data_IF_777805634863
#
_entry.id   IF_777805634863
#
_cell.length_a   1.000
_cell.length_b   1.000
_cell.length_c   1.000
_cell.angle_alpha   90.00
_cell.angle_beta   90.00
_cell.angle_gamma   90.00
#
_symmetry.space_group_name_H-M   'P 1'
#
loop_
_entity.id
_entity.type
_entity.pdbx_description
1 polymer ?
#
# COMPACT_ATOMS: atom_id res chain seq x y z
N UNK A 1 9.95 -7.01 12.70
CA UNK A 1 8.55 -5.84 11.99
C UNK A 1 7.59 -5.50 12.62
N UNK A 2 6.86 -6.48 12.57
CA UNK A 2 5.31 -6.57 12.96
C UNK A 2 4.92 -5.82 14.57
N UNK A 3 6.18 -5.87 15.34
CA UNK A 3 5.72 -5.34 16.38
C UNK A 3 6.02 -3.61 16.96
N UNK A 4 7.13 -3.16 15.08
CA UNK A 4 7.32 -2.09 15.32
C UNK A 4 5.66 -1.01 15.20
N UNK A 5 4.95 -1.82 14.18
CA UNK A 5 3.87 -1.26 13.02
C UNK A 5 2.79 -0.96 14.67
N UNK A 6 2.85 -1.73 15.20
CA UNK A 6 1.51 -1.88 16.48
C UNK A 6 1.67 -0.39 17.48
N UNK A 7 3.23 -0.14 17.55
CA UNK A 7 3.37 1.32 18.79
C UNK A 7 3.41 2.47 17.98
N UNK A 8 2.71 2.50 16.67
CA UNK A 8 3.10 3.84 15.89
C UNK A 8 1.45 3.96 16.20
N UNK A 9 0.58 3.06 16.33
CA UNK A 9 -1.14 3.32 15.42
C UNK A 9 -1.45 4.56 16.52
N UNK A 10 -1.13 5.04 17.59
CA UNK A 10 -1.50 6.21 18.02
C UNK A 10 -1.08 7.87 17.40
N UNK A 11 0.80 7.49 17.09
CA UNK A 11 1.49 8.82 16.72
C UNK A 11 0.92 9.06 15.24
N UNK A 12 0.43 7.73 14.53
CA UNK A 12 0.36 7.81 13.12
C UNK A 12 -1.44 8.38 13.26
N UNK A 13 -2.48 8.05 14.22
CA UNK A 13 -3.55 8.85 14.02
C UNK A 13 -3.27 10.26 14.67
N UNK A 14 -2.56 10.59 15.15
CA UNK A 14 -2.16 12.31 15.38
C UNK A 14 -1.97 12.81 14.11
N UNK A 15 -1.32 12.07 13.89
CA UNK A 15 -0.32 12.50 12.04
C UNK A 15 -1.38 12.78 11.23
N UNK A 16 -2.60 11.81 10.99
CA UNK A 16 -3.43 11.96 9.88
C UNK A 16 -4.36 13.42 10.58
N UNK A 17 -4.09 13.53 11.92
CA UNK A 17 -5.53 14.49 12.30
C UNK A 17 -5.01 15.65 11.76
N UNK A 18 -3.59 16.08 12.63
CA UNK A 18 -2.60 17.31 11.96
C UNK A 18 -2.15 17.46 10.67
N UNK A 19 -2.21 16.35 10.06
CA UNK A 19 -2.28 16.50 8.38
C UNK A 19 -3.27 16.80 7.98
N UNK A 20 -4.22 17.01 8.19
CA UNK A 20 -5.59 16.75 7.60
C UNK A 20 -6.18 18.59 8.23
N UNK A 21 -5.06 19.54 9.29
CA UNK A 21 -5.22 20.79 9.24
C UNK A 21 -5.30 21.34 8.17
N UNK A 22 -4.34 21.38 8.02
CA UNK A 22 -3.77 22.34 6.26
C UNK A 22 -4.45 21.94 5.56
N UNK A 23 -4.94 21.09 4.92
CA UNK A 23 -5.64 21.48 3.47
C UNK A 23 -7.46 21.86 3.89
N UNK A 24 -8.14 21.46 5.42
CA UNK A 24 -8.86 22.11 5.45
C UNK A 24 -8.94 23.60 6.22
N UNK A 25 -7.99 24.10 6.79
CA UNK A 25 -7.71 25.65 6.94
C UNK A 25 -7.54 26.02 5.59
N UNK A 26 -7.27 25.49 4.56
CA UNK A 26 -6.44 26.10 3.46
C UNK A 26 -7.79 26.07 2.34
N UNK A 27 -8.94 25.31 2.51
CA UNK A 27 -10.50 25.35 1.90
C UNK A 27 -11.42 26.33 2.93
N UNK A 28 -10.72 27.03 4.06
CA UNK A 28 -11.55 27.53 4.68
C UNK A 28 -11.24 28.88 4.34
N UNK A 29 -9.65 29.37 4.27
CA UNK A 29 -8.85 30.58 3.85
C UNK A 29 -9.25 30.57 2.63
N UNK A 30 -9.43 30.04 1.42
CA UNK A 30 -10.20 30.54 0.46
C UNK A 30 -12.06 30.69 0.23
N UNK A 31 -12.50 29.78 1.01
CA UNK A 31 -13.97 30.58 1.54
C UNK A 31 -13.96 31.97 2.11
N UNK A 32 -13.25 32.22 2.98
CA UNK A 32 -12.89 33.38 3.90
C UNK A 32 -12.30 34.93 2.70
N UNK A 33 -11.65 34.27 1.61
CA UNK A 33 -11.55 35.24 0.69
C UNK A 33 -12.76 35.47 -0.06
N UNK A 34 -12.97 34.56 -0.82
CA UNK A 34 -14.16 34.75 -1.61
C UNK A 34 -15.03 33.14 -1.71
N UNK A 35 -16.27 33.10 -1.53
CA UNK A 35 -17.23 31.93 -1.76
C UNK A 35 -17.03 31.17 -2.71
N UNK A 36 -16.88 31.55 -4.02
CA UNK A 36 -16.69 31.19 -5.63
C UNK A 36 -15.21 30.61 -5.49
N UNK A 37 -13.98 31.24 -5.27
CA UNK A 37 -13.14 30.36 -5.23
C UNK A 37 -13.49 28.86 -3.93
N UNK A 38 -13.80 28.82 -3.11
CA UNK A 38 -13.98 27.52 -2.27
C UNK A 38 -14.71 26.97 -2.96
N UNK A 39 -16.20 27.10 -4.12
CA UNK A 39 -16.69 26.43 -5.05
C UNK A 39 -15.94 25.53 -6.25
N UNK A 40 -15.24 26.97 -6.65
CA UNK A 40 -14.28 26.13 -7.55
C UNK A 40 -13.13 25.16 -7.43
N UNK A 41 -12.93 25.36 -6.04
CA UNK A 41 -12.15 24.05 -5.50
C UNK A 41 -12.91 22.77 -5.59
N UNK A 42 -13.83 23.16 -4.58
CA UNK A 42 -15.15 21.52 -4.05
C UNK A 42 -15.30 21.17 -5.48
N UNK A 43 -16.03 22.07 -6.21
CA UNK A 43 -16.32 21.15 -7.47
C UNK A 43 -15.26 20.29 -8.23
N UNK A 44 -14.29 20.55 -7.77
CA UNK A 44 -12.67 19.95 -8.88
C UNK A 44 -12.10 18.76 -7.61
N UNK A 45 -12.52 18.94 -6.47
CA UNK A 45 -12.15 17.96 -5.20
C UNK A 45 -12.60 16.62 -5.76
N UNK A 46 -14.13 16.48 -5.58
CA UNK A 46 -14.44 15.14 -6.28
C UNK A 46 -13.66 14.19 -7.20
N UNK A 47 -13.29 15.03 -8.64
CA UNK A 47 -12.64 14.24 -9.44
C UNK A 47 -11.39 13.80 -9.07
N UNK A 48 -10.58 14.74 -8.00
CA UNK A 48 -9.52 14.47 -7.47
C UNK A 48 -9.33 13.34 -6.78
N UNK A 49 -10.23 13.44 -5.53
CA UNK A 49 -10.97 12.11 -4.63
C UNK A 49 -11.19 11.07 -5.66
N UNK A 50 -11.41 10.45 -6.53
CA UNK A 50 -11.53 9.21 -7.54
C UNK A 50 -10.94 8.99 -8.14
N UNK A 51 -10.18 9.99 -8.65
CA UNK A 51 -8.63 9.50 -9.02
C UNK A 51 -7.50 8.92 -8.80
N UNK A 52 -7.44 9.95 -7.74
CA UNK A 52 -6.77 9.17 -6.20
C UNK A 52 -6.82 7.92 -5.51
N UNK A 53 -8.18 7.78 -5.40
CA UNK A 53 -8.84 6.41 -4.72
C UNK A 53 -8.41 5.61 -5.97
N UNK A 54 -8.78 5.90 -7.43
CA UNK A 54 -8.35 4.68 -8.51
C UNK A 54 -6.95 4.11 -8.34
N UNK A 55 -6.13 5.83 -8.68
CA UNK A 55 -4.76 5.08 -8.55
C UNK A 55 -4.04 4.52 -7.13
N UNK A 56 -4.48 4.62 -5.86
CA UNK A 56 -4.51 3.82 -5.22
C UNK A 56 -4.51 2.60 -4.77
N UNK A 57 -5.55 2.19 -5.26
CA UNK A 57 -6.04 0.64 -5.53
C UNK A 57 -5.38 -0.06 -6.36
N UNK A 58 -5.33 0.46 -8.01
CA UNK A 58 -4.46 0.12 -8.64
C UNK A 58 -2.88 0.16 -8.21
N UNK A 59 -2.53 0.92 -8.05
CA UNK A 59 -1.10 0.62 -7.23
C UNK A 59 -1.43 -0.66 -6.14
N UNK A 60 -2.03 -0.72 -5.15
CA UNK A 60 -1.98 -1.77 -4.25
C UNK A 60 -1.85 -3.10 -5.32
N UNK A 61 -3.28 -3.06 -5.87
CA UNK A 61 -2.98 -4.32 -6.19
C UNK A 61 -1.94 -4.88 -6.97
N UNK A 62 -1.50 -4.25 -7.79
CA UNK A 62 -0.16 -4.39 -8.17
C UNK A 62 0.95 -4.85 -7.77
N UNK A 63 1.10 -3.85 -6.43
CA UNK A 63 2.79 -4.76 -6.18
C UNK A 63 2.08 -5.84 -4.91
N UNK A 64 0.78 -5.85 -4.68
CA UNK A 64 0.83 -6.91 -4.11
C UNK A 64 0.78 -8.32 -4.75
N UNK A 65 0.17 -8.52 -5.96
CA UNK A 65 0.65 -9.21 -7.53
C UNK A 65 2.00 -9.71 -7.65
N UNK A 66 2.61 -8.44 -7.67
CA UNK A 66 4.23 -8.69 -7.87
C UNK A 66 4.87 -9.31 -6.98
N UNK A 67 4.47 -8.88 -5.73
CA UNK A 67 5.12 -9.50 -4.20
C UNK A 67 4.53 -11.49 -4.40
N UNK A 68 3.32 -11.47 -4.58
CA UNK A 68 2.50 -12.62 -4.78
C UNK A 68 3.45 -13.66 -5.37
N UNK A 69 3.41 -13.44 -6.63
CA UNK A 69 4.34 -14.24 -7.56
C UNK A 69 6.27 -14.48 -7.63
N UNK A 70 6.95 -13.12 -7.03
CA UNK A 70 8.12 -12.82 -6.25
C UNK A 70 8.17 -14.52 -5.25
N UNK A 71 7.23 -13.60 -4.32
CA UNK A 71 7.27 -15.38 -3.14
C UNK A 71 6.94 -16.23 -3.56
N UNK A 72 6.29 -16.91 -4.60
CA UNK A 72 5.99 -18.31 -5.12
C UNK A 72 7.32 -18.68 -6.17
N UNK A 73 8.24 -17.94 -6.69
CA UNK A 73 9.57 -17.87 -7.31
C UNK A 73 10.55 -18.42 -6.06
N UNK A 74 10.80 -17.26 -5.35
CA UNK A 74 11.54 -17.31 -4.00
C UNK A 74 11.12 -18.68 -2.88
N UNK A 75 10.23 -18.99 -3.06
CA UNK A 75 9.69 -20.33 -2.54
C UNK A 75 10.33 -21.54 -3.02
N UNK A 76 10.08 -21.78 -4.43
CA UNK A 76 10.74 -23.02 -5.12
C UNK A 76 12.36 -22.47 -5.50
N UNK A 77 13.30 -21.52 -5.37
CA UNK A 77 14.21 -21.37 -5.01
C UNK A 77 14.59 -22.15 -4.05
N UNK A 78 13.93 -21.71 -2.97
CA UNK A 78 14.43 -22.16 -1.45
C UNK A 78 14.48 -23.50 -1.07
N UNK A 79 13.24 -24.14 -1.80
CA UNK A 79 12.85 -25.76 -1.53
C UNK A 79 14.30 -26.01 -2.77
N UNK A 80 14.74 -25.75 -3.86
CA UNK A 80 15.68 -26.32 -4.39
C UNK A 80 17.36 -25.81 -4.30
N UNK A 81 17.74 -25.04 -3.20
CA UNK A 81 18.35 -25.12 -2.54
C UNK A 81 18.56 -25.94 -1.12
N UNK A 82 17.50 -26.05 -0.84
CA UNK A 82 17.21 -27.41 0.37
C UNK A 82 17.60 -28.46 -0.39
N UNK A 83 17.05 -29.21 -1.30
CA UNK A 83 17.66 -30.45 -1.79
C UNK A 83 18.56 -30.48 -2.77
N UNK A 84 19.90 -29.27 -2.95
CA UNK A 84 20.53 -29.04 -3.66
C UNK A 84 21.16 -30.60 -4.15
N UNK A 85 21.60 -30.91 -2.99
CA UNK A 85 22.46 -32.23 -3.13
C UNK A 85 21.91 -33.94 -3.40
N UNK A 86 20.20 -33.46 -3.14
CA UNK A 86 19.40 -34.62 -4.05
C UNK A 86 19.51 -34.51 -5.82
N UNK A 87 19.73 -33.37 -5.85
CA UNK A 87 19.44 -33.00 -7.37
C UNK A 87 20.33 -33.07 -7.99
N UNK A 88 21.95 -32.93 -7.56
CA UNK A 88 22.90 -33.21 -8.16
C UNK A 88 22.99 -34.72 -8.03
N UNK A 89 22.31 -35.64 -6.93
CA UNK A 89 22.56 -37.01 -7.37
C UNK A 89 21.73 -37.89 -8.26
N UNK A 90 20.98 -36.98 -8.79
CA UNK A 90 19.57 -37.39 -9.46
C UNK A 90 20.18 -37.04 -11.01
N UNK A 91 21.24 -35.83 -11.43
CA UNK A 91 21.66 -35.27 -12.37
C UNK A 91 20.30 -34.51 -13.12
N UNK A 92 19.30 -33.62 -12.49
CA UNK A 92 18.39 -33.60 -13.10
C UNK A 92 18.07 -31.57 -12.80
N UNK A 93 20.18 -31.11 -12.58
CA UNK A 93 19.71 -29.84 -12.58
C UNK A 93 18.93 -28.70 -13.34
N UNK A 94 18.91 -28.90 -14.79
CA UNK A 94 18.37 -28.41 -16.10
C UNK A 94 17.21 -28.42 -15.97
N UNK A 95 16.84 -29.37 -15.54
CA UNK A 95 14.94 -29.87 -15.81
C UNK A 95 14.20 -28.81 -14.45
N UNK A 96 14.97 -29.01 -13.22
CA UNK A 96 14.29 -28.52 -12.07
C UNK A 96 14.98 -26.78 -11.91
N UNK A 97 15.82 -26.37 -13.03
CA UNK A 97 15.97 -24.94 -13.14
C UNK A 97 14.86 -24.86 -14.40
N UNK A 98 14.12 -25.22 -15.11
CA UNK A 98 13.04 -25.02 -16.14
C UNK A 98 12.25 -25.20 -15.65
N UNK A 99 11.46 -26.41 -14.50
CA UNK A 99 10.74 -26.52 -13.70
C UNK A 99 10.38 -25.20 -12.71
N UNK A 100 11.39 -24.35 -12.14
CA UNK A 100 11.18 -23.07 -11.58
C UNK A 100 11.05 -21.71 -12.38
N UNK A 101 12.10 -21.74 -13.72
CA UNK A 101 12.06 -20.73 -14.49
C UNK A 101 10.45 -20.75 -15.47
N UNK A 102 9.77 -21.98 -15.62
CA UNK A 102 8.35 -22.29 -16.41
C UNK A 102 7.35 -20.70 -16.50
N UNK A 103 7.63 -20.53 -15.18
CA UNK A 103 5.82 -19.86 -15.05
C UNK A 103 6.92 -18.30 -15.10
N UNK A 104 8.10 -17.73 -15.71
CA UNK A 104 9.00 -16.75 -15.52
C UNK A 104 8.36 -15.51 -17.09
N UNK A 105 8.18 -16.05 -18.15
CA UNK A 105 7.54 -15.33 -19.03
C UNK A 105 6.35 -14.58 -18.97
N UNK A 106 5.52 -15.57 -18.33
CA UNK A 106 3.70 -15.51 -18.03
C UNK A 106 3.76 -13.96 -17.10
N UNK A 107 4.59 -14.34 -15.70
CA UNK A 107 5.34 -12.89 -14.74
C UNK A 107 5.78 -12.10 -15.76
N UNK A 108 6.35 -12.33 -16.62
CA UNK A 108 6.87 -10.93 -17.25
C UNK A 108 5.89 -10.08 -17.93
N UNK A 109 4.83 -10.96 -18.84
CA UNK A 109 4.24 -10.55 -19.70
C UNK A 109 2.93 -9.50 -18.76
N UNK A 110 2.36 -10.65 -17.65
CA UNK A 110 1.48 -9.85 -16.56
C UNK A 110 2.06 -8.53 -15.93
N UNK A 111 3.26 -8.29 -15.69
CA UNK A 111 4.14 -7.75 -15.07
C UNK A 111 4.06 -6.49 -15.94
N UNK A 112 4.89 -6.29 -17.26
CA UNK A 112 4.61 -5.30 -18.38
C UNK A 112 2.88 -5.05 -18.40
N UNK A 113 2.13 -5.68 -18.46
CA UNK A 113 0.61 -4.65 -18.82
C UNK A 113 -0.09 -4.08 -17.40
N UNK A 114 0.78 -4.32 -16.09
CA UNK A 114 0.59 -3.84 -15.44
C UNK A 114 1.40 -2.59 -15.22
N UNK A 115 2.51 -2.38 -15.09
CA UNK A 115 3.47 -1.40 -15.09
C UNK A 115 2.61 -0.30 -15.95
N UNK A 116 2.00 -0.46 -17.04
CA UNK A 116 1.75 0.01 -18.14
C UNK A 116 0.24 0.87 -17.85
N UNK A 117 -0.45 -0.49 -16.79
CA UNK A 117 -1.58 0.32 -16.35
C UNK A 117 -1.21 1.35 -15.48
N UNK A 118 -0.68 0.80 -14.41
CA UNK A 118 0.11 1.98 -13.41
C UNK A 118 1.08 3.21 -13.55
N UNK A 119 1.46 3.08 -14.74
CA UNK A 119 2.28 4.59 -15.56
C UNK A 119 1.41 5.37 -15.81
N UNK A 120 -0.21 4.82 -16.44
CA UNK A 120 -1.19 5.78 -17.10
C UNK A 120 -1.81 5.84 -15.91
N UNK A 121 -2.51 5.35 -14.29
CA UNK A 121 -2.71 6.34 -13.81
C UNK A 121 -1.97 6.87 -12.54
N UNK A 122 -0.40 6.65 -12.68
CA UNK A 122 0.05 7.64 -12.24
C UNK A 122 0.67 8.76 -12.76
N UNK A 123 0.22 8.66 -13.98
CA UNK A 123 0.63 9.89 -14.61
C UNK A 123 -0.80 11.19 -14.26
N UNK A 124 -2.14 10.75 -15.10
CA UNK A 124 -2.93 10.66 -14.37
C UNK A 124 -3.53 11.22 -12.96
N UNK A 125 -3.23 10.87 -12.08
CA UNK A 125 -2.49 11.01 -10.39
C UNK A 125 -1.47 12.83 -10.65
N UNK A 126 -0.54 12.69 -10.78
CA UNK A 126 0.31 14.03 -11.18
C UNK A 126 0.00 14.90 -11.64
N UNK A 127 -1.07 14.96 -12.67
CA UNK A 127 -1.33 15.72 -13.47
C UNK A 127 -2.92 16.60 -12.74
N UNK A 128 -3.72 15.87 -11.69
CA UNK A 128 -5.22 16.23 -11.71
C UNK A 128 -4.85 17.53 -10.47
N UNK A 129 -3.61 17.88 -9.67
CA UNK A 129 -3.57 18.75 -8.78
C UNK A 129 -3.10 19.82 -9.16
N UNK A 130 -1.97 20.11 -10.45
CA UNK A 130 -1.99 21.45 -10.79
C UNK A 130 -3.30 21.95 -11.81
N UNK A 131 -3.62 20.71 -12.53
CA UNK A 131 -5.21 21.40 -13.17
C UNK A 131 -6.07 21.84 -12.32
N UNK A 132 -6.16 20.95 -10.59
CA UNK A 132 -7.12 21.97 -10.21
C UNK A 132 -6.07 23.44 -9.77
N UNK A 133 -5.36 23.51 -9.46
CA UNK A 133 -4.88 24.76 -9.33
C UNK A 133 -4.87 25.67 -9.86
N UNK A 134 -4.81 25.39 -11.83
CA UNK A 134 -5.09 25.90 -12.63
C UNK A 134 -6.47 26.62 -12.74
N UNK A 135 -6.91 25.75 -12.46
CA UNK A 135 -9.02 26.07 -12.39
C UNK A 135 -8.72 27.02 -11.22
N UNK A 136 -8.46 26.85 -9.67
CA UNK A 136 -8.58 28.17 -8.91
C UNK A 136 -8.08 29.48 -9.15
N UNK A 137 -6.96 29.36 -10.06
CA UNK A 137 -6.34 30.57 -10.50
C UNK A 137 -7.04 31.26 -12.01
N UNK A 138 -7.67 30.71 -12.35
CA UNK A 138 -8.56 31.42 -13.90
C UNK A 138 -9.57 31.79 -13.01
N UNK A 139 -10.84 31.56 -12.17
CA UNK A 139 -11.43 31.39 -11.10
C UNK A 139 -11.37 32.96 -10.80
N UNK A 140 -9.87 32.61 -10.05
CA UNK A 140 -9.37 33.86 -8.80
C UNK A 140 -9.24 35.33 -10.05
N UNK A 141 -8.21 34.67 -11.06
CA UNK A 141 -8.15 36.04 -12.20
C UNK A 141 -9.29 36.30 -12.63
N UNK A 142 -10.21 36.17 -12.62
CA UNK A 142 -11.76 36.14 -13.18
C UNK A 142 -12.01 36.97 -11.81
N UNK A 143 -12.59 36.94 -10.79
CA UNK A 143 -12.55 37.79 -9.86
C UNK A 143 -12.09 39.05 -9.37
N UNK A 144 -10.35 38.97 -9.68
CA UNK A 144 -9.91 40.27 -9.88
C UNK A 144 -10.02 41.03 -11.03
N UNK A 145 -10.57 40.60 -12.20
CA UNK A 145 -10.90 41.61 -13.00
C UNK A 145 -12.37 42.29 -12.89
N UNK A 146 -12.76 41.63 -11.96
CA UNK A 146 -14.22 42.15 -11.83
C UNK A 146 -14.12 42.82 -10.23
N UNK A 147 -12.80 42.64 -10.29
CA UNK A 147 -12.81 43.88 -8.74
C UNK A 147 -13.34 43.89 -7.34
N UNK A 148 -13.69 42.52 -7.16
CA UNK A 148 -13.93 41.35 -6.35
C UNK A 148 -12.86 41.24 -5.62
N UNK A 149 -11.87 41.07 -6.16
CA UNK A 149 -10.93 40.45 -4.82
C UNK A 149 -9.47 41.33 -5.41
N UNK A 150 -8.35 41.24 -4.38
CA UNK A 150 -7.50 41.92 -5.10
C UNK A 150 -6.40 41.12 -5.43
N UNK A 151 -4.95 41.46 -5.79
CA UNK A 151 -4.30 40.74 -6.65
C UNK A 151 -3.24 40.15 -5.28
N UNK A 152 -3.31 40.53 -4.11
CA UNK A 152 -3.23 39.71 -2.99
C UNK A 152 -3.45 38.64 -2.53
N UNK A 153 -4.90 38.92 -3.28
CA UNK A 153 -5.94 38.06 -3.07
C UNK A 153 -5.87 36.91 -3.68
N UNK A 154 -5.87 36.78 -5.08
CA UNK A 154 -4.78 35.90 -6.15
C UNK A 154 -3.91 35.21 -5.81
N UNK A 155 -2.70 35.82 -5.28
CA UNK A 155 -1.67 35.22 -4.59
C UNK A 155 -2.42 34.35 -3.84
N UNK A 156 -2.56 34.41 -2.57
CA UNK A 156 -3.59 34.00 -1.46
C UNK A 156 -4.17 32.98 -1.50
N UNK A 157 -4.96 32.62 -2.48
CA UNK A 157 -5.97 31.85 -3.25
C UNK A 157 -4.83 31.01 -3.96
N UNK A 158 -3.97 31.01 -4.73
CA UNK A 158 -3.09 30.26 -5.49
C UNK A 158 -2.50 29.82 -4.26
N UNK A 159 -1.49 30.13 -3.37
CA UNK A 159 -0.87 29.05 -2.26
C UNK A 159 -1.91 28.09 -1.23
N UNK A 160 -3.28 28.78 -1.46
CA UNK A 160 -4.29 27.71 -0.50
C UNK A 160 -4.57 26.92 -1.40
N UNK A 161 -4.78 26.87 -2.64
CA UNK A 161 -4.87 25.64 -3.61
C UNK A 161 -3.93 25.14 -3.59
N UNK A 162 -2.84 25.17 -3.43
CA UNK A 162 -1.32 24.18 -3.14
C UNK A 162 -1.72 23.48 -2.06
N UNK A 163 -1.98 24.16 -0.89
CA UNK A 163 -2.27 23.25 0.60
C UNK A 163 -3.26 22.74 0.54
N UNK A 164 -4.24 23.19 -0.17
CA UNK A 164 -5.68 22.11 -0.33
C UNK A 164 -5.70 21.22 -1.07
N UNK A 165 -4.80 20.96 -1.85
CA UNK A 165 -4.61 19.45 -3.16
C UNK A 165 -3.54 18.80 -2.44
N UNK A 166 -2.69 19.32 -1.09
CA UNK A 166 -2.03 18.24 -0.27
C UNK A 166 -2.91 17.60 0.41
N UNK A 167 -3.58 17.18 0.48
CA UNK A 167 -5.03 16.01 0.93
C UNK A 167 -4.35 15.04 -0.18
N UNK A 168 -4.32 14.97 -0.98
CA UNK A 168 -3.81 13.60 -1.92
C UNK A 168 -2.84 12.59 -1.81
N UNK A 169 -1.69 13.35 -0.78
CA UNK A 169 -0.62 12.70 -0.21
C UNK A 169 -1.43 11.84 1.11
N UNK A 170 -2.00 12.33 1.87
CA UNK A 170 -2.70 12.03 2.66
C UNK A 170 -3.63 10.86 2.90
N UNK A 171 -4.32 10.75 1.87
CA UNK A 171 -5.05 9.46 1.21
C UNK A 171 -4.17 8.33 1.16
N UNK A 172 -3.12 8.07 0.76
CA UNK A 172 -1.93 7.52 0.44
C UNK A 172 -1.82 6.86 1.91
N UNK A 173 -1.19 7.61 2.85
CA UNK A 173 -1.14 7.57 3.94
C UNK A 173 -2.28 6.75 4.52
N UNK A 174 -3.04 6.93 4.77
CA UNK A 174 -4.59 6.32 5.29
C UNK A 174 -4.55 4.75 4.68
N UNK A 175 -4.36 4.89 3.34
CA UNK A 175 -4.17 3.58 2.76
C UNK A 175 -3.43 2.64 3.38
N UNK A 176 -1.84 3.02 3.58
CA UNK A 176 -1.17 2.59 4.57
C UNK A 176 -1.52 2.04 6.21
N UNK A 177 -2.51 3.15 6.83
CA UNK A 177 -2.92 2.79 8.50
C UNK A 177 -3.94 1.69 8.24
N UNK A 178 -4.87 1.32 7.30
CA UNK A 178 -5.68 0.64 6.93
C UNK A 178 -4.99 -1.07 6.63
N UNK A 179 -3.85 -0.75 5.78
CA UNK A 179 -3.09 -2.56 6.06
C UNK A 179 -2.47 -2.77 6.73
N UNK A 180 -1.87 -1.82 7.61
CA UNK A 180 -1.05 -1.70 8.80
C UNK A 180 -1.76 -2.21 10.32
N UNK A 181 -2.82 -1.68 10.41
CA UNK A 181 -4.14 -2.49 10.81
C UNK A 181 -4.68 -4.34 10.71
N UNK A 182 -4.54 -4.28 9.60
CA UNK A 182 -5.07 -5.56 9.29
C UNK A 182 -3.90 -6.85 8.61
N UNK A 183 -2.57 -5.99 9.15
CA UNK A 183 -1.69 -6.86 9.44
C UNK A 183 -1.49 -6.87 10.92
N UNK A 184 -1.92 -6.23 11.94
CA UNK A 184 -1.86 -6.41 12.92
C UNK A 184 -2.67 -7.90 13.79
N UNK A 185 -4.09 -7.08 13.10
CA UNK A 185 -4.93 -8.32 13.16
C UNK A 185 -4.90 -9.49 13.31
N UNK A 186 -3.50 -10.14 11.82
CA UNK A 186 -3.38 -11.59 11.67
C UNK A 186 -1.91 -11.83 12.59
N UNK A 187 -1.62 -10.79 13.09
CA UNK A 187 -0.58 -11.11 13.96
C UNK A 187 -1.02 -11.60 15.59
N UNK A 188 -2.46 -10.89 16.05
CA UNK A 188 -2.94 -11.19 16.83
C UNK A 188 -3.25 -13.03 17.16
N UNK A 189 -4.11 -13.36 15.30
CA UNK A 189 -4.44 -14.66 15.13
C UNK A 189 -3.27 -15.41 15.46
N UNK A 190 -1.90 -15.05 15.13
CA UNK A 190 -0.74 -16.15 15.21
C UNK A 190 0.06 -15.93 16.81
N UNK A 191 0.10 -15.16 17.22
CA UNK A 191 0.08 -15.07 19.04
C UNK A 191 -0.99 -15.52 19.61
N UNK A 192 -2.21 -15.81 19.18
CA UNK A 192 -3.22 -16.25 20.18
C UNK A 192 -3.56 -17.50 20.01
N UNK A 193 -2.53 -18.08 19.28
CA UNK A 193 -2.43 -19.86 19.25
C UNK A 193 -1.87 -20.16 20.53
N UNK A 194 -2.25 -21.43 21.07
CA UNK A 194 -1.98 -21.98 22.29
C UNK A 194 -0.39 -22.46 22.15
N UNK A 195 0.46 -22.06 22.95
CA UNK A 195 1.80 -22.87 23.02
C UNK A 195 1.97 -24.16 22.68
N UNK A 196 2.49 -25.30 21.56
CA UNK A 196 2.52 -26.38 21.75
C UNK A 196 3.83 -26.79 23.12
N UNK A 197 2.92 -27.54 23.82
CA UNK A 197 3.22 -27.74 25.49
C UNK A 197 4.43 -29.37 24.63
N UNK A 198 5.61 -28.85 24.85
CA UNK A 198 6.36 -29.86 25.06
C UNK A 198 6.73 -30.40 26.69
N UNK A 199 7.14 -31.92 26.29
CA UNK A 199 7.32 -32.84 27.42
C UNK A 199 8.78 -32.08 28.11
N UNK A 200 9.01 -32.09 29.41
CA UNK A 200 9.81 -31.55 30.45
C UNK A 200 11.18 -32.72 30.38
N UNK A 201 10.31 -34.00 29.82
CA UNK A 201 12.20 -34.91 29.86
C UNK A 201 12.65 -34.82 28.97
N UNK A 202 14.04 -34.74 29.43
CA UNK A 202 15.27 -35.20 29.03
C UNK A 202 15.72 -36.56 28.31
N UNK A 203 15.53 -36.43 26.91
CA UNK A 203 15.71 -37.85 26.38
C UNK A 203 17.47 -38.10 26.85
N UNK A 204 17.31 -39.63 26.79
CA UNK A 204 18.74 -40.23 26.98
C UNK A 204 19.80 -39.76 26.16
N UNK A 205 21.05 -39.29 25.90
CA UNK A 205 22.85 -39.21 24.81
C UNK A 205 22.38 -39.55 23.64
N UNK A 206 21.70 -41.34 24.29
CA UNK A 206 21.77 -42.09 22.78
C UNK A 206 20.79 -43.52 22.71
N UNK A 207 19.92 -43.77 21.83
CA UNK A 207 19.54 -45.26 22.34
C UNK A 207 18.35 -45.04 22.93
N UNK A 208 16.79 -45.18 22.05
CA UNK A 208 15.68 -45.37 22.94
C UNK A 208 14.45 -46.47 21.82
N UNK A 209 13.90 -46.79 22.49
CA UNK A 209 12.93 -47.59 21.68
C UNK A 209 11.66 -47.00 21.66
N UNK A 210 11.56 -46.53 20.22
CA UNK A 210 9.81 -45.73 20.08
C UNK A 210 9.06 -46.53 19.29
N UNK A 211 8.04 -47.11 20.30
CA UNK A 211 6.94 -47.67 20.28
C UNK A 211 5.77 -47.39 19.99
N UNK A 212 5.25 -47.03 18.42
CA UNK A 212 3.66 -47.30 18.12
C UNK A 212 2.50 -47.79 18.71
N UNK A 213 1.70 -47.49 19.48
CA UNK A 213 0.98 -48.88 19.64
C UNK A 213 -0.44 -47.92 19.60
N UNK A 214 -1.65 -48.83 18.96
CA UNK A 214 -2.43 -48.35 18.53
C UNK A 214 -3.11 -46.64 17.98
N UNK A 215 -2.02 -45.99 17.20
CA UNK A 215 -1.87 -44.63 17.13
C UNK A 215 -3.03 -44.17 15.98
N UNK A 216 -4.20 -43.82 16.20
CA UNK A 216 -4.80 -42.79 14.91
C UNK A 216 -4.72 -41.47 14.64
N UNK A 217 -3.88 -41.09 13.47
CA UNK A 217 -3.77 -39.34 13.44
C UNK A 217 -4.45 -39.29 12.74
N UNK A 218 -5.50 -38.29 12.62
CA UNK A 218 -6.01 -37.76 11.97
C UNK A 218 -5.51 -36.16 11.72
N UNK A 219 -5.31 -35.38 10.69
CA UNK A 219 -5.25 -33.90 10.37
C UNK A 219 -6.12 -33.17 10.76
N UNK A 220 -6.31 -32.08 11.34
CA UNK A 220 -7.34 -31.13 11.65
C UNK A 220 -7.48 -30.32 10.41
N UNK A 221 -8.69 -30.90 9.76
CA UNK A 221 -8.95 -29.99 8.18
C UNK A 221 -8.81 -30.84 7.24
#
# INVERSE_FOLDING_TARGET
DNAAHAGIAPATAAALLAALVTPVGAVVALALIDGWLAVAFVAGAPVLFFLLRAFVRVSSDCVARYQQVQGDIAGRLSEAIGGARTIAAAHTEDKEAARVLRTLPELSRQGHRMWRVQGRSQAQAVAVAPLLQIAVAAVAGHLVLQERISVGDLLAASRYAVLATGVGMLVGQLGGLVRARAAARRLEEVLAEPETVHGTRGLPPAGGRLELRGVRASRGG
#
